data_IF_489364718162
#
_entry.id   IF_489364718162
#
_cell.length_a   1.000
_cell.length_b   1.000
_cell.length_c   1.000
_cell.angle_alpha   90.00
_cell.angle_beta   90.00
_cell.angle_gamma   90.00
#
_symmetry.space_group_name_H-M   'P 1'
#
loop_
_entity.id
_entity.type
_entity.pdbx_description
1 polymer ?
#
# COMPACT_ATOMS: atom_id res chain seq x y z
N UNK A 1 14.75 10.71 13.78
CA UNK A 1 13.85 9.66 13.52
C UNK A 1 12.70 8.94 14.68
N UNK A 2 11.49 8.87 13.91
CA UNK A 2 10.56 8.66 14.68
C UNK A 2 10.37 7.18 15.00
N UNK A 3 10.44 6.77 15.94
CA UNK A 3 10.51 5.02 15.63
C UNK A 3 9.18 4.66 16.01
N UNK A 4 8.35 3.55 15.75
CA UNK A 4 6.92 3.04 16.18
C UNK A 4 6.95 1.55 16.58
N UNK A 5 6.87 1.34 18.17
CA UNK A 5 6.87 -0.13 18.32
C UNK A 5 5.43 -0.62 17.60
N UNK A 6 5.84 -1.91 17.20
CA UNK A 6 4.42 -2.86 16.80
C UNK A 6 4.61 -4.54 17.68
N UNK A 7 3.50 -4.64 17.95
CA UNK A 7 3.61 -5.63 18.99
C UNK A 7 3.01 -6.86 17.91
N UNK A 8 3.62 -8.25 17.60
CA UNK A 8 3.29 -9.05 16.69
C UNK A 8 3.09 -10.46 17.76
N UNK A 9 2.91 -11.32 17.23
CA UNK A 9 2.85 -12.65 17.81
C UNK A 9 4.58 -13.75 17.51
N UNK A 10 4.75 -14.37 18.38
CA UNK A 10 6.49 -15.04 17.88
C UNK A 10 6.12 -15.57 16.60
N UNK A 11 5.21 -16.11 15.64
CA UNK A 11 5.06 -16.70 14.39
C UNK A 11 5.32 -15.63 13.42
N UNK A 12 4.92 -14.55 13.72
CA UNK A 12 4.61 -13.42 12.80
C UNK A 12 6.16 -12.88 12.44
N UNK A 13 6.55 -12.59 13.46
CA UNK A 13 8.03 -12.20 13.72
C UNK A 13 9.13 -13.04 13.12
N UNK A 14 8.98 -14.48 12.82
CA UNK A 14 10.27 -15.54 12.37
C UNK A 14 9.55 -15.69 11.02
N UNK A 15 8.16 -15.39 10.49
CA UNK A 15 7.93 -15.32 9.04
C UNK A 15 7.98 -13.86 8.43
N UNK A 16 8.16 -12.53 9.36
CA UNK A 16 8.83 -11.48 8.57
C UNK A 16 10.22 -11.43 8.80
N UNK A 17 11.05 -12.37 9.43
CA UNK A 17 12.47 -12.44 9.63
C UNK A 17 12.87 -13.46 8.51
N UNK A 18 11.87 -14.24 8.28
CA UNK A 18 12.54 -15.11 6.97
C UNK A 18 12.46 -14.40 5.37
N UNK A 19 11.62 -13.78 5.37
CA UNK A 19 10.96 -12.84 4.33
C UNK A 19 12.25 -11.27 4.02
N UNK A 20 12.49 -11.02 5.05
CA UNK A 20 13.40 -10.21 5.23
C UNK A 20 14.68 -10.49 4.83
N UNK A 21 15.26 -11.67 5.18
CA UNK A 21 16.45 -12.07 5.20
C UNK A 21 16.44 -12.90 3.46
N UNK A 22 15.24 -13.14 2.94
CA UNK A 22 14.85 -13.89 1.15
C UNK A 22 14.96 -12.37 0.61
N UNK A 23 15.06 -11.65 0.71
CA UNK A 23 14.88 -10.15 0.13
C UNK A 23 16.36 -9.18 0.40
N UNK A 24 16.85 -9.97 1.18
CA UNK A 24 18.14 -9.18 1.44
C UNK A 24 18.03 -7.69 1.98
N UNK A 25 17.12 -7.56 2.94
CA UNK A 25 16.70 -6.30 3.80
C UNK A 25 16.70 -6.49 5.33
N UNK A 26 16.05 -5.69 5.69
CA UNK A 26 15.88 -5.47 7.32
C UNK A 26 14.20 -5.59 7.65
N UNK A 27 13.68 -6.41 8.97
CA UNK A 27 12.52 -6.48 8.77
C UNK A 27 11.78 -4.99 8.97
N UNK A 28 12.48 -3.71 8.95
CA UNK A 28 12.12 -2.60 9.32
C UNK A 28 11.59 -1.95 7.66
N UNK A 29 12.69 -2.38 7.03
CA UNK A 29 12.17 -1.99 5.64
C UNK A 29 11.48 -2.62 4.89
N UNK A 30 11.35 -4.15 5.09
CA UNK A 30 10.49 -5.16 4.44
C UNK A 30 9.37 -4.37 4.77
N UNK A 31 9.09 -3.90 6.19
CA UNK A 31 7.45 -3.77 6.36
C UNK A 31 7.55 -2.29 6.14
N UNK A 32 7.95 -1.47 5.78
CA UNK A 32 7.70 -0.28 4.90
C UNK A 32 7.48 -0.45 3.56
N UNK A 33 8.23 -1.11 2.84
CA UNK A 33 7.66 -1.87 1.75
C UNK A 33 6.33 -2.88 1.14
N UNK A 34 5.94 -3.44 2.01
CA UNK A 34 4.81 -3.78 2.36
C UNK A 34 3.81 -3.23 2.68
N UNK A 35 3.58 -2.25 3.66
CA UNK A 35 2.54 -1.25 3.69
C UNK A 35 2.50 -0.12 3.09
N UNK A 36 3.84 0.15 2.02
CA UNK A 36 3.41 1.12 0.70
C UNK A 36 2.79 0.35 -0.20
N UNK A 37 2.96 -1.06 -0.32
CA UNK A 37 2.44 -1.83 -1.36
C UNK A 37 0.85 -1.94 -1.65
N UNK A 38 0.59 -2.10 -0.30
CA UNK A 38 -0.46 -2.30 0.37
C UNK A 38 -1.52 -1.32 0.24
N UNK A 39 -1.18 -0.18 0.58
CA UNK A 39 -1.54 1.70 0.11
C UNK A 39 -1.92 1.41 -1.21
N UNK A 40 -1.12 1.21 -2.06
CA UNK A 40 -0.69 1.34 -3.43
C UNK A 40 -1.77 0.68 -4.00
N UNK A 41 -2.10 -0.82 -3.46
CA UNK A 41 -2.70 -1.73 -4.58
C UNK A 41 -4.53 -0.58 -4.33
N UNK A 42 -4.45 -0.47 -2.70
CA UNK A 42 -6.02 -0.17 -2.42
C UNK A 42 -6.30 1.48 -3.21
N UNK A 43 -4.74 1.97 -3.55
CA UNK A 43 -5.62 3.43 -4.59
C UNK A 43 -5.84 3.00 -5.57
N UNK A 44 -4.92 1.86 -5.89
CA UNK A 44 -5.03 1.19 -7.62
C UNK A 44 -6.76 0.66 -7.52
N UNK A 45 -7.39 0.44 -6.61
CA UNK A 45 -8.55 -0.40 -6.77
C UNK A 45 -9.77 0.80 -6.58
N UNK A 46 -9.39 1.87 -6.36
CA UNK A 46 -10.17 3.14 -6.40
C UNK A 46 -10.08 4.02 -7.28
N UNK A 47 -8.59 4.17 -7.89
CA UNK A 47 -8.65 4.49 -9.27
C UNK A 47 -9.43 3.87 -10.45
N UNK A 48 -9.70 2.66 -10.43
CA UNK A 48 -9.92 1.58 -11.36
C UNK A 48 -11.41 1.41 -11.12
N UNK A 49 -11.91 2.14 -10.54
CA UNK A 49 -13.68 2.37 -10.28
C UNK A 49 -13.91 3.54 -11.14
N UNK A 50 -15.22 2.82 -12.13
CA UNK A 50 -15.95 3.61 -13.03
C UNK A 50 -16.00 4.74 -12.73
N UNK A 51 -15.53 6.36 -12.81
CA UNK A 51 -16.10 7.30 -13.00
C UNK A 51 -17.33 7.44 -13.26
N UNK A 52 -17.90 8.40 -12.18
CA UNK A 52 -19.63 8.65 -11.41
C UNK A 52 -19.85 9.01 -13.46
N UNK A 53 -21.52 9.32 -13.66
CA UNK A 53 -21.95 9.81 -14.75
C UNK A 53 -21.82 11.35 -14.74
N UNK A 54 -22.27 12.14 -13.76
CA UNK A 54 -21.59 13.32 -13.71
C UNK A 54 -20.16 13.59 -13.84
N UNK A 55 -19.30 12.86 -13.15
CA UNK A 55 -17.71 13.61 -13.47
C UNK A 55 -17.62 13.42 -14.95
N UNK A 56 -18.21 11.90 -15.68
CA UNK A 56 -18.07 11.88 -17.14
C UNK A 56 -18.59 12.96 -17.72
N UNK A 57 -20.11 13.57 -17.30
CA UNK A 57 -20.20 14.76 -17.83
C UNK A 57 -19.60 15.87 -17.68
N UNK A 58 -19.01 16.11 -16.70
CA UNK A 58 -18.42 17.55 -16.49
C UNK A 58 -17.31 17.08 -17.52
N UNK A 59 -15.95 15.96 -17.43
CA UNK A 59 -15.11 16.26 -18.26
C UNK A 59 -15.52 16.22 -19.75
N UNK A 60 -16.51 15.79 -20.07
CA UNK A 60 -16.51 15.72 -21.70
C UNK A 60 -17.88 17.12 -21.69
N UNK A 61 -17.62 17.83 -20.63
CA UNK A 61 -18.44 19.15 -20.76
C UNK A 61 -17.38 20.39 -22.15
N UNK A 62 -18.73 20.77 -22.90
CA UNK A 62 -17.87 21.38 -24.20
C UNK A 62 -17.28 22.91 -23.61
N UNK A 63 -16.18 23.23 -23.61
CA UNK A 63 -15.36 24.65 -23.24
C UNK A 63 -16.08 25.05 -24.47
N UNK A 64 -16.91 25.97 -24.45
CA UNK A 64 -17.60 26.84 -25.75
C UNK A 64 -16.45 27.75 -26.09
#
# INVERSE_FOLDING_TARGET
>A
MQSTSVRIDRRTHLELKQLATSMGTTVSDTVSIAVRRLRQDQIGEQLASALAADDVAWLDADLG
#
